data_IF_882690727908
#
_entry.id   IF_882690727908
#
_cell.length_a   1.000
_cell.length_b   1.000
_cell.length_c   1.000
_cell.angle_alpha   90.00
_cell.angle_beta   90.00
_cell.angle_gamma   90.00
#
_symmetry.space_group_name_H-M   'P 1'
#
loop_
_entity.id
_entity.type
_entity.pdbx_description
1 polymer ?
#
# COMPACT_ATOMS: atom_id res chain seq x y z
N UNK A 1 43.82 -42.29 18.85
CA UNK A 1 43.83 -41.47 17.83
C UNK A 1 42.03 -40.84 17.97
N UNK A 2 41.98 -40.13 17.60
CA UNK A 2 40.71 -39.41 17.34
C UNK A 2 39.11 -40.64 18.23
N UNK A 3 38.70 -39.47 18.92
CA UNK A 3 37.01 -39.54 19.02
C UNK A 3 36.97 -38.20 19.95
N UNK A 4 37.37 -37.41 20.95
CA UNK A 4 36.32 -37.45 21.93
C UNK A 4 36.51 -35.31 21.76
N UNK A 5 35.91 -34.87 20.22
CA UNK A 5 35.70 -33.42 20.16
C UNK A 5 34.78 -33.35 20.45
N UNK A 6 33.93 -32.90 22.60
CA UNK A 6 33.86 -32.60 23.37
C UNK A 6 32.00 -32.14 22.50
N UNK A 7 31.10 -32.93 22.33
CA UNK A 7 29.61 -32.62 21.80
C UNK A 7 29.24 -31.17 22.70
N UNK A 8 30.20 -30.72 23.59
CA UNK A 8 29.74 -29.23 23.77
C UNK A 8 30.66 -28.76 22.92
N UNK A 9 31.85 -28.64 22.21
CA UNK A 9 32.43 -28.01 21.51
C UNK A 9 31.75 -27.71 20.11
N UNK A 10 31.33 -29.19 19.69
CA UNK A 10 30.36 -28.92 18.64
C UNK A 10 29.02 -28.39 18.38
N UNK A 11 28.64 -28.40 19.48
CA UNK A 11 27.18 -27.32 20.17
C UNK A 11 27.74 -25.95 20.07
N UNK A 12 28.94 -25.49 20.62
CA UNK A 12 29.87 -23.89 20.17
C UNK A 12 30.19 -23.49 19.09
N UNK A 13 30.10 -24.38 18.31
CA UNK A 13 30.80 -24.37 16.64
C UNK A 13 28.93 -24.01 16.08
N UNK A 14 28.53 -24.72 16.44
CA UNK A 14 27.30 -24.76 15.91
C UNK A 14 26.49 -23.76 16.17
N UNK A 15 26.32 -22.55 17.05
CA UNK A 15 25.74 -21.87 17.53
C UNK A 15 26.29 -20.30 16.88
N UNK A 16 27.97 -20.38 17.01
CA UNK A 16 28.55 -19.57 16.76
C UNK A 16 28.32 -19.32 14.67
N UNK A 17 28.62 -20.61 14.14
CA UNK A 17 27.64 -20.88 12.89
C UNK A 17 26.30 -20.07 12.52
N UNK A 18 25.37 -20.64 13.11
CA UNK A 18 24.02 -19.88 13.47
C UNK A 18 24.10 -17.96 13.53
N UNK A 19 24.78 -17.91 14.26
CA UNK A 19 24.97 -16.15 14.84
C UNK A 19 25.57 -15.73 13.32
N UNK A 20 26.49 -16.34 12.39
CA UNK A 20 27.22 -16.41 11.81
C UNK A 20 26.62 -15.81 10.60
N UNK A 21 25.67 -16.85 10.16
CA UNK A 21 24.88 -17.42 8.83
C UNK A 21 23.76 -16.08 9.09
N UNK A 22 22.89 -16.60 10.36
CA UNK A 22 21.79 -15.00 10.71
C UNK A 22 22.17 -13.60 9.70
N UNK A 23 24.06 -13.12 10.84
CA UNK A 23 24.22 -11.29 10.60
C UNK A 23 24.29 -11.53 9.22
N UNK A 24 24.94 -12.55 8.14
CA UNK A 24 25.01 -12.95 7.14
C UNK A 24 24.06 -12.48 6.19
N UNK A 25 22.98 -13.06 6.57
CA UNK A 25 21.37 -12.91 5.74
C UNK A 25 20.42 -11.81 6.25
N UNK A 26 21.16 -11.41 7.19
CA UNK A 26 20.56 -9.84 7.57
C UNK A 26 21.57 -8.26 7.18
N UNK A 27 21.98 -8.98 7.01
CA UNK A 27 23.35 -7.57 5.89
C UNK A 27 23.23 -7.90 4.75
N UNK A 28 22.83 -9.21 3.85
CA UNK A 28 22.14 -9.66 2.40
C UNK A 28 20.95 -8.80 2.47
N UNK A 29 20.03 -9.22 3.33
CA UNK A 29 18.48 -9.00 3.32
C UNK A 29 18.49 -7.11 3.47
N UNK A 30 19.55 -6.55 3.88
CA UNK A 30 19.54 -4.60 3.91
C UNK A 30 19.95 -4.37 2.96
N UNK A 31 21.61 -4.95 2.41
CA UNK A 31 21.74 -4.89 0.78
C UNK A 31 20.45 -5.13 -0.22
N UNK A 32 19.80 -6.08 -0.19
CA UNK A 32 18.93 -6.05 -1.19
C UNK A 32 17.51 -4.94 -1.03
N UNK A 33 17.32 -4.67 0.02
CA UNK A 33 16.52 -3.65 0.40
C UNK A 33 16.68 -2.46 0.00
N UNK A 34 18.25 -1.81 -0.11
CA UNK A 34 18.69 -0.89 0.00
C UNK A 34 18.89 -0.38 -1.90
N UNK A 35 19.29 -1.79 -2.21
CA UNK A 35 19.20 -1.90 -3.65
C UNK A 35 17.84 -1.72 -4.12
N UNK A 36 17.27 -1.86 -3.98
CA UNK A 36 15.63 -1.78 -4.27
C UNK A 36 15.27 -0.68 -4.32
N UNK A 37 15.65 -0.20 -2.77
CA UNK A 37 15.21 1.44 -2.77
C UNK A 37 16.17 2.58 -3.29
N UNK A 38 17.10 1.98 -4.16
CA UNK A 38 17.81 2.71 -5.09
C UNK A 38 17.38 2.41 -6.32
N UNK A 39 16.53 1.46 -7.12
CA UNK A 39 16.04 1.05 -8.10
C UNK A 39 14.79 2.50 -8.23
N UNK A 40 14.08 2.58 -6.82
CA UNK A 40 13.37 3.34 -6.88
C UNK A 40 13.48 4.71 -7.07
N UNK A 41 14.40 5.13 -6.62
CA UNK A 41 14.52 6.57 -6.50
C UNK A 41 14.93 7.30 -7.94
N UNK A 42 14.81 6.85 -8.79
CA UNK A 42 14.80 7.50 -10.36
C UNK A 42 13.68 6.91 -10.68
N UNK A 43 13.04 6.24 -10.04
CA UNK A 43 11.55 6.13 -10.54
C UNK A 43 10.22 6.58 -9.86
N UNK A 44 10.70 7.15 -8.80
CA UNK A 44 9.66 8.03 -7.73
C UNK A 44 9.31 8.98 -8.12
N UNK A 45 10.50 10.25 -9.03
CA UNK A 45 10.53 11.53 -9.56
C UNK A 45 10.04 11.38 -10.36
N UNK A 46 10.20 10.34 -11.34
CA UNK A 46 9.35 10.34 -12.76
C UNK A 46 8.00 10.02 -12.72
N UNK A 47 7.92 9.02 -11.45
CA UNK A 47 6.21 8.83 -11.55
C UNK A 47 5.19 9.71 -10.86
N UNK A 48 6.23 10.26 -10.49
CA UNK A 48 5.21 12.30 -9.59
C UNK A 48 5.30 13.14 -10.35
N UNK A 49 5.75 13.29 -11.45
CA UNK A 49 6.10 13.89 -12.58
C UNK A 49 5.17 13.92 -13.44
N UNK A 50 5.09 12.46 -13.86
CA UNK A 50 4.15 12.04 -14.58
C UNK A 50 2.40 12.16 -14.22
N UNK A 51 2.49 12.46 -12.76
CA UNK A 51 1.10 12.39 -12.54
C UNK A 51 0.59 13.55 -12.10
N UNK A 52 1.96 14.60 -11.88
CA UNK A 52 1.56 16.03 -12.11
C UNK A 52 0.82 16.10 -13.56
N UNK A 53 1.80 15.81 -14.67
CA UNK A 53 1.16 16.01 -16.00
C UNK A 53 -0.02 15.52 -16.42
N UNK A 54 -0.73 14.62 -15.70
CA UNK A 54 -1.37 13.93 -15.97
C UNK A 54 -2.70 14.16 -15.27
N UNK A 55 -2.72 14.74 -14.13
CA UNK A 55 -3.55 15.95 -12.78
C UNK A 55 -3.90 16.87 -13.59
N UNK A 56 -2.41 17.61 -14.10
CA UNK A 56 -3.12 18.75 -14.71
C UNK A 56 -3.83 18.79 -16.21
N UNK A 57 -3.44 17.61 -17.39
CA UNK A 57 -4.38 17.19 -18.31
C UNK A 57 -5.72 17.26 -17.81
N UNK A 58 -6.23 16.24 -16.52
CA UNK A 58 -7.23 15.91 -16.27
C UNK A 58 -7.95 17.36 -15.55
N UNK A 59 -7.59 18.47 -15.57
CA UNK A 59 -7.99 19.80 -14.90
C UNK A 59 -8.16 20.63 -16.32
N UNK A 60 -7.26 20.34 -17.23
CA UNK A 60 -7.25 21.33 -18.41
C UNK A 60 -8.42 20.46 -19.06
N UNK A 61 -8.42 19.15 -19.07
CA UNK A 61 -10.04 18.26 -19.86
C UNK A 61 -11.32 18.81 -19.13
N UNK A 62 -11.15 18.77 -18.07
CA UNK A 62 -12.55 19.03 -17.21
C UNK A 62 -12.69 20.39 -17.72
N UNK A 63 -11.58 21.77 -17.45
CA UNK A 63 -11.95 22.87 -18.21
C UNK A 63 -12.55 23.25 -19.53
N UNK A 64 -11.79 22.33 -20.53
CA UNK A 64 -12.59 21.91 -21.92
C UNK A 64 -13.68 21.67 -22.33
N UNK A 65 -14.45 20.20 -21.10
CA UNK A 65 -15.16 19.92 -20.88
C UNK A 65 -16.50 21.12 -20.65
N UNK A 66 -16.35 21.55 -20.15
CA UNK A 66 -17.22 22.85 -19.24
C UNK A 66 -17.32 23.94 -20.34
N UNK A 67 -16.03 24.55 -20.93
CA UNK A 67 -16.18 25.83 -22.26
C UNK A 67 -17.15 24.86 -23.25
N UNK A 68 -17.31 23.40 -23.56
CA UNK A 68 -17.32 23.37 -24.79
C UNK A 68 -19.22 22.89 -24.45
N UNK A 69 -19.50 22.51 -23.14
CA UNK A 69 -21.02 22.87 -22.76
C UNK A 69 -21.58 24.31 -22.55
N UNK A 70 -20.70 25.13 -22.46
CA UNK A 70 -20.67 26.37 -22.12
C UNK A 70 -21.35 27.27 -23.67
N UNK A 71 -20.30 26.64 -24.72
CA UNK A 71 -20.87 27.10 -25.67
C UNK A 71 -22.64 26.61 -26.70
N UNK A 72 -22.96 25.79 -26.10
CA UNK A 72 -24.31 25.27 -26.77
C UNK A 72 -25.35 26.38 -25.85
N UNK A 73 -24.86 26.93 -24.76
CA UNK A 73 -25.96 28.11 -24.27
C UNK A 73 -25.81 29.17 -24.95
N UNK A 74 -27.19 29.98 -25.43
CA UNK A 74 -26.73 31.38 -25.58
C UNK A 74 -25.97 32.10 -24.56
N UNK A 75 -25.20 33.05 -24.70
CA UNK A 75 -24.46 34.27 -23.90
C UNK A 75 -25.85 34.81 -22.49
N UNK A 76 -25.18 33.84 -21.97
CA UNK A 76 -25.84 34.12 -20.57
C UNK A 76 -24.94 34.07 -19.33
N UNK A 77 -25.35 34.96 -18.31
CA UNK A 77 -24.20 35.28 -17.20
C UNK A 77 -23.74 33.51 -16.32
N UNK A 78 -24.94 33.01 -16.58
CA UNK A 78 -24.79 31.52 -15.84
C UNK A 78 -24.55 30.38 -16.69
N UNK A 79 -24.09 30.75 -17.81
CA UNK A 79 -23.53 29.53 -18.66
C UNK A 79 -22.21 28.49 -18.29
N UNK A 80 -21.38 29.33 -17.53
CA UNK A 80 -20.18 28.85 -16.95
C UNK A 80 -20.75 28.02 -15.92
N UNK A 81 -21.75 28.57 -14.93
CA UNK A 81 -22.16 27.98 -13.91
C UNK A 81 -22.76 26.59 -14.12
N UNK A 82 -23.63 26.82 -15.61
CA UNK A 82 -24.59 25.46 -15.39
C UNK A 82 -23.90 24.31 -16.19
N UNK A 83 -22.84 24.83 -17.01
CA UNK A 83 -21.36 23.81 -17.78
C UNK A 83 -20.66 23.26 -16.47
N UNK A 84 -20.44 23.89 -15.46
CA UNK A 84 -19.73 23.65 -14.11
C UNK A 84 -20.24 22.26 -13.77
N UNK A 85 -21.72 22.99 -13.60
CA UNK A 85 -22.70 21.96 -12.67
C UNK A 85 -23.31 20.68 -13.63
N UNK A 86 -22.95 20.54 -14.67
CA UNK A 86 -23.26 19.56 -15.37
C UNK A 86 -22.11 18.32 -15.83
N UNK A 87 -20.93 19.17 -15.62
CA UNK A 87 -19.72 18.49 -15.47
C UNK A 87 -19.30 17.30 -14.47
N UNK A 88 -19.62 18.50 -13.47
CA UNK A 88 -19.58 17.92 -11.98
C UNK A 88 -20.26 16.82 -11.29
N UNK A 89 -21.98 17.04 -11.82
CA UNK A 89 -22.44 15.87 -11.91
C UNK A 89 -22.52 14.72 -12.17
N UNK A 90 -22.18 15.15 -13.63
CA UNK A 90 -21.23 12.96 -14.47
C UNK A 90 -20.60 12.81 -13.38
N UNK A 91 -19.49 13.53 -13.16
CA UNK A 91 -18.40 13.12 -12.25
C UNK A 91 -18.59 12.23 -10.75
N UNK A 92 -19.18 13.17 -9.99
CA UNK A 92 -20.04 12.93 -9.21
C UNK A 92 -20.93 11.22 -9.15
N UNK A 93 -21.75 11.32 -10.54
CA UNK A 93 -22.29 9.88 -10.64
C UNK A 93 -21.13 8.66 -10.62
N UNK A 94 -20.33 9.13 -11.77
CA UNK A 94 -19.64 7.85 -12.23
C UNK A 94 -18.39 7.55 -11.24
N UNK A 95 -18.02 8.40 -10.65
CA UNK A 95 -17.24 8.53 -9.62
C UNK A 95 -17.45 7.47 -8.21
N UNK A 96 -19.06 8.18 -8.38
CA UNK A 96 -19.59 7.36 -6.81
C UNK A 96 -20.05 5.94 -7.33
N UNK A 97 -20.44 6.03 -8.71
CA UNK A 97 -20.79 4.52 -8.66
C UNK A 97 -19.83 3.48 -8.73
N UNK A 98 -18.59 4.33 -9.60
CA UNK A 98 -16.96 2.84 -9.38
C UNK A 98 -16.59 3.27 -7.77
N UNK A 99 -16.48 4.08 -6.68
CA UNK A 99 -16.47 4.16 -5.61
C UNK A 99 -17.22 3.55 -4.46
N UNK A 100 -18.76 3.14 -5.29
CA UNK A 100 -19.52 2.28 -4.07
C UNK A 100 -19.07 0.96 -4.65
N UNK A 101 -18.52 0.77 -6.20
CA UNK A 101 -18.66 -0.70 -6.45
C UNK A 101 -17.41 -1.12 -5.90
N UNK A 102 -16.08 -0.30 -5.56
CA UNK A 102 -14.88 -0.54 -4.77
C UNK A 102 -15.22 -0.92 -3.62
N UNK A 103 -16.32 0.14 -3.18
CA UNK A 103 -16.67 -0.07 -1.30
C UNK A 103 -17.00 -1.52 -1.38
N UNK A 104 -17.76 -1.83 -2.01
CA UNK A 104 -18.87 -3.10 -1.95
C UNK A 104 -17.79 -4.69 -1.99
N UNK A 105 -16.50 -4.43 -3.19
CA UNK A 105 -15.71 -5.31 -2.78
C UNK A 105 -14.55 -5.20 -2.15
N UNK A 106 -14.49 -4.16 -1.33
CA UNK A 106 -13.65 -4.39 -0.36
C UNK A 106 -14.32 -4.48 1.29
N UNK A 107 -15.51 -4.45 1.22
CA UNK A 107 -16.01 -5.17 2.14
C UNK A 107 -16.65 -6.51 1.90
N UNK A 108 -16.34 -6.91 0.74
CA UNK A 108 -17.21 -8.51 0.21
C UNK A 108 -15.70 -9.40 0.38
N UNK A 109 -14.29 -8.23 -0.09
CA UNK A 109 -13.15 -8.96 0.18
C UNK A 109 -12.86 -9.22 1.53
N UNK A 110 -12.56 -9.82 2.43
CA UNK A 110 -12.66 -10.25 3.76
C UNK A 110 -11.04 -10.27 4.26
N UNK A 111 -10.80 -9.41 3.36
CA UNK A 111 -9.27 -8.46 3.94
C UNK A 111 -8.47 -8.31 4.93
N UNK A 112 -9.31 -8.56 6.22
CA UNK A 112 -9.24 -8.76 7.63
C UNK A 112 -9.48 -10.63 7.82
N UNK A 113 -8.79 -11.20 7.92
CA UNK A 113 -8.21 -12.86 7.88
C UNK A 113 -8.98 -12.98 9.36
N UNK A 114 -10.13 -13.02 9.57
CA UNK A 114 -11.17 -13.15 10.83
C UNK A 114 -11.16 -14.11 11.06
N UNK A 115 -9.91 -16.05 11.03
CA UNK A 115 -9.55 -16.76 11.06
C UNK A 115 -8.18 -16.42 12.30
N UNK A 116 -7.10 -15.57 11.21
CA UNK A 116 -6.10 -15.26 11.86
C UNK A 116 -6.18 -14.35 12.98
N UNK A 117 -7.11 -13.27 12.62
CA UNK A 117 -7.61 -12.72 14.18
C UNK A 117 -7.88 -13.06 15.53
N UNK A 118 -9.25 -14.07 15.21
CA UNK A 118 -9.93 -15.24 16.14
C UNK A 118 -8.24 -15.65 17.14
N UNK A 119 -7.25 -16.31 16.50
CA UNK A 119 -6.19 -17.07 17.04
C UNK A 119 -4.86 -16.13 18.10
N UNK A 120 -4.65 -14.70 16.98
CA UNK A 120 -3.95 -13.51 17.81
C UNK A 120 -4.45 -13.30 19.32
N UNK A 121 -6.37 -13.51 19.59
CA UNK A 121 -7.26 -13.00 20.35
C UNK A 121 -6.71 -13.81 21.41
N UNK A 122 -7.22 -15.17 20.90
CA UNK A 122 -7.26 -16.59 21.83
C UNK A 122 -5.68 -16.48 22.06
N UNK A 123 -4.48 -16.47 21.60
CA UNK A 123 -3.01 -16.23 21.97
C UNK A 123 -2.77 -14.94 23.24
N UNK A 124 -3.36 -13.65 23.24
CA UNK A 124 -3.07 -13.01 23.65
C UNK A 124 -4.01 -13.51 25.20
N UNK A 125 -5.40 -13.79 25.21
CA UNK A 125 -5.82 -14.12 26.31
C UNK A 125 -5.43 -15.62 26.93
N UNK A 126 -4.47 -16.13 26.36
CA UNK A 126 -4.13 -17.33 27.15
C UNK A 126 -2.75 -16.77 27.66
N UNK A 127 -1.77 -15.62 27.38
CA UNK A 127 -0.22 -14.81 27.65
C UNK A 127 -0.89 -14.81 28.77
N UNK A 128 -2.31 -13.51 28.90
CA UNK A 128 -2.62 -12.85 29.87
C UNK A 128 -3.21 -13.51 30.93
N UNK A 129 -3.25 -14.99 30.73
CA UNK A 129 -4.16 -16.21 31.61
C UNK A 129 -2.63 -16.38 32.21
N UNK A 130 -1.42 -16.83 32.00
CA UNK A 130 -0.41 -17.43 32.37
C UNK A 130 0.50 -16.62 33.55
N UNK A 131 0.40 -14.92 32.74
CA UNK A 131 1.26 -13.77 33.71
C UNK A 131 0.01 -14.14 34.92
N UNK A 132 -1.10 -14.34 34.87
CA UNK A 132 -1.57 -14.19 36.34
C UNK A 132 -1.59 -15.51 37.34
N UNK A 133 -1.11 -16.43 36.60
CA UNK A 133 -1.17 -17.88 36.89
C UNK A 133 0.56 -17.75 37.81
N UNK A 134 1.44 -17.23 37.28
CA UNK A 134 2.67 -16.58 37.93
C UNK A 134 2.81 -16.05 38.80
#
# INVERSE_FOLDING_TARGET
MHNEKSIREVVNETKADLKQFLDTRFRLLKSEVEEKIRSFKYSIPLLIGGAFFILTGWMTLTFSLIALVHAWFVPSAYAWAVGAFIITTLYLLVGGLLGWMGYREFKSATLVPKRTLTVLQEDKLWIDQERRAA
#
